data_IF_978930583646
#
_entry.id   IF_978930583646
#
_cell.length_a   1.000
_cell.length_b   1.000
_cell.length_c   1.000
_cell.angle_alpha   90.00
_cell.angle_beta   90.00
_cell.angle_gamma   90.00
#
_symmetry.space_group_name_H-M   'P 1'
#
loop_
_entity.id
_entity.type
_entity.pdbx_description
1 polymer ?
#
# COMPACT_ATOMS: atom_id res chain seq x y z
N UNK A 1 13.15 28.38 -9.34
CA UNK A 1 14.20 28.04 -7.99
C UNK A 1 13.05 27.10 -7.28
N UNK A 2 13.59 25.73 -7.44
CA UNK A 2 12.95 24.56 -7.31
C UNK A 2 12.72 24.95 -5.77
N UNK A 3 10.96 25.18 -4.90
CA UNK A 3 10.88 24.77 -4.06
C UNK A 3 10.79 23.39 -3.55
N UNK A 4 11.75 23.03 -3.07
CA UNK A 4 11.98 21.90 -1.89
C UNK A 4 11.74 21.99 -0.53
N UNK A 5 10.26 21.92 0.02
CA UNK A 5 10.05 22.12 0.69
C UNK A 5 10.95 20.95 1.69
N UNK A 6 10.84 21.80 2.84
CA UNK A 6 11.72 20.53 3.90
C UNK A 6 10.71 19.90 4.05
N UNK A 7 11.39 18.57 3.84
CA UNK A 7 10.57 17.42 4.31
C UNK A 7 10.99 16.98 5.94
N UNK A 8 10.18 16.88 6.66
CA UNK A 8 10.32 16.76 8.09
C UNK A 8 10.65 15.77 8.32
N UNK A 9 11.94 15.18 9.06
CA UNK A 9 12.59 13.87 9.27
C UNK A 9 11.79 13.21 10.84
N UNK A 10 10.46 14.27 10.76
CA UNK A 10 9.62 13.16 12.20
C UNK A 10 8.56 12.40 11.79
N UNK A 11 9.19 11.28 12.42
CA UNK A 11 8.41 9.96 12.06
C UNK A 11 6.74 10.00 12.63
N UNK A 12 6.52 11.36 13.70
CA UNK A 12 4.94 11.48 13.59
C UNK A 12 4.35 12.02 12.41
N UNK A 13 5.30 12.78 11.40
CA UNK A 13 4.19 13.20 10.45
C UNK A 13 4.53 12.23 9.34
N UNK A 14 4.92 10.72 9.42
CA UNK A 14 4.23 10.00 8.38
C UNK A 14 3.52 8.99 9.19
N UNK A 15 3.12 9.26 10.69
CA UNK A 15 2.36 8.69 11.13
C UNK A 15 0.18 9.54 11.08
N UNK A 16 0.42 10.47 10.42
CA UNK A 16 -0.97 11.37 10.52
C UNK A 16 -1.63 10.54 9.18
N UNK A 17 -2.63 11.07 9.61
CA UNK A 17 -3.62 10.31 8.07
C UNK A 17 -3.41 10.68 7.01
N UNK A 18 -3.16 10.54 6.16
CA UNK A 18 -2.90 11.42 5.10
C UNK A 18 -4.21 11.38 4.47
N UNK A 19 -5.10 13.15 3.68
CA UNK A 19 -5.88 12.95 3.15
C UNK A 19 -5.53 12.10 1.73
N UNK A 20 -6.81 11.36 1.08
CA UNK A 20 -7.23 10.88 -0.13
C UNK A 20 -6.41 11.46 -1.31
N UNK A 21 -5.70 10.56 -2.32
CA UNK A 21 -5.11 11.31 -3.56
C UNK A 21 -6.28 11.36 -4.39
N UNK A 22 -5.85 12.67 -5.13
CA UNK A 22 -6.72 13.16 -5.83
C UNK A 22 -6.47 13.09 -7.49
N UNK A 23 -5.24 12.68 -7.68
CA UNK A 23 -4.50 12.49 -9.13
C UNK A 23 -4.64 11.40 -9.72
N UNK A 24 -5.75 11.89 -10.42
CA UNK A 24 -6.30 10.40 -11.84
C UNK A 24 -5.69 9.57 -12.44
N UNK A 25 -4.01 9.99 -12.46
CA UNK A 25 -3.37 8.92 -12.81
C UNK A 25 -3.06 7.86 -11.61
N UNK A 26 -2.61 8.34 -10.51
CA UNK A 26 -2.18 7.87 -9.14
C UNK A 26 -3.66 6.71 -9.25
N UNK A 27 -5.07 7.16 -9.64
CA UNK A 27 -6.14 6.41 -8.92
C UNK A 27 -6.59 5.72 -9.80
N UNK A 28 -6.97 5.93 -11.18
CA UNK A 28 -6.71 5.05 -12.65
C UNK A 28 -5.48 3.56 -12.46
N UNK A 29 -4.32 3.72 -12.17
CA UNK A 29 -3.37 2.85 -11.48
C UNK A 29 -3.87 1.99 -10.21
N UNK A 30 -4.48 2.66 -9.63
CA UNK A 30 -4.78 1.91 -7.76
C UNK A 30 -6.03 0.81 -8.07
N UNK A 31 -6.97 1.56 -9.38
CA UNK A 31 -8.19 1.28 -9.39
C UNK A 31 -7.57 -0.51 -10.31
N UNK A 32 -7.12 -0.74 -11.19
CA UNK A 32 -6.56 -1.35 -12.03
C UNK A 32 -5.51 -2.51 -11.57
N UNK A 33 -5.05 -1.82 -10.64
CA UNK A 33 -3.95 -2.85 -9.71
C UNK A 33 -4.71 -3.59 -8.60
N UNK A 34 -6.49 -3.35 -7.83
CA UNK A 34 -7.16 -3.55 -7.15
C UNK A 34 -7.61 -4.53 -8.09
N UNK A 35 -8.71 -4.26 -9.75
CA UNK A 35 -8.66 -5.36 -9.99
C UNK A 35 -8.17 -6.84 -10.41
N UNK A 36 -6.73 -6.58 -11.29
CA UNK A 36 -5.84 -7.77 -10.91
C UNK A 36 -5.93 -7.92 -10.14
N UNK A 37 -5.64 -8.31 -8.86
CA UNK A 37 -4.88 -9.25 -7.35
C UNK A 37 -6.83 -9.58 -7.31
N UNK A 38 -7.71 -8.96 -7.41
CA UNK A 38 -9.14 -9.54 -7.32
C UNK A 38 -9.64 -10.72 -8.12
N UNK A 39 -8.98 -10.31 -9.42
CA UNK A 39 -8.92 -11.57 -10.32
C UNK A 39 -8.46 -12.53 -9.89
N UNK A 40 -6.64 -12.50 -9.78
CA UNK A 40 -6.25 -13.51 -9.22
C UNK A 40 -6.89 -14.48 -8.16
N UNK A 41 -6.73 -13.58 -7.00
CA UNK A 41 -7.88 -14.34 -5.85
C UNK A 41 -8.81 -15.00 -5.96
N UNK A 42 -9.75 -14.92 -6.81
CA UNK A 42 -10.33 -15.52 -7.69
C UNK A 42 -10.50 -16.97 -8.22
N UNK A 43 -9.49 -16.56 -9.52
CA UNK A 43 -8.74 -17.80 -10.21
C UNK A 43 -8.16 -19.06 -9.81
N UNK A 44 -6.92 -17.90 -8.13
CA UNK A 44 -5.93 -18.97 -8.26
C UNK A 44 -6.06 -18.85 -6.25
N UNK A 45 -7.25 -19.47 -5.68
CA UNK A 45 -7.36 -19.19 -4.09
C UNK A 45 -6.55 -19.58 -3.25
N UNK A 46 -5.81 -20.86 -3.77
CA UNK A 46 -4.84 -21.74 -3.09
C UNK A 46 -3.31 -20.99 -3.30
N UNK A 47 -3.35 -20.09 -3.98
CA UNK A 47 -2.16 -19.00 -3.86
C UNK A 47 -2.24 -17.84 -2.88
N UNK A 48 -3.41 -17.75 -2.22
CA UNK A 48 -3.53 -16.69 -1.00
C UNK A 48 -2.07 -17.38 -0.06
N UNK A 49 -1.40 -16.17 0.36
CA UNK A 49 -0.83 -16.39 1.21
C UNK A 49 -1.05 -16.35 2.72
N UNK A 50 -0.95 -17.15 3.99
CA UNK A 50 -1.64 -17.47 5.58
C UNK A 50 -1.20 -16.47 6.16
N UNK A 51 -1.72 -16.07 6.78
CA UNK A 51 -1.51 -14.47 7.26
C UNK A 51 -0.14 -14.85 8.68
N UNK A 52 -0.02 -15.66 8.85
CA UNK A 52 0.96 -16.25 10.07
C UNK A 52 2.21 -16.73 8.70
N UNK A 53 2.28 -16.91 7.96
CA UNK A 53 3.77 -16.55 7.05
C UNK A 53 4.00 -15.36 6.64
N UNK A 54 2.81 -14.16 6.70
CA UNK A 54 3.21 -12.70 6.70
C UNK A 54 3.81 -12.14 7.86
N UNK A 55 3.07 -12.74 8.48
CA UNK A 55 3.79 -12.44 9.70
C UNK A 55 5.19 -12.60 10.46
N UNK A 56 5.32 -13.80 10.07
CA UNK A 56 6.38 -14.60 10.19
C UNK A 56 7.48 -14.04 9.53
N UNK A 57 7.18 -13.54 8.16
CA UNK A 57 8.21 -13.24 7.44
C UNK A 57 8.47 -11.25 7.15
N UNK A 58 7.67 -10.75 7.97
CA UNK A 58 7.98 -9.27 8.67
C UNK A 58 8.31 -9.36 9.91
N UNK A 59 8.58 -10.10 10.90
CA UNK A 59 8.83 -10.26 12.05
C UNK A 59 8.01 -9.50 13.26
N UNK A 60 6.36 -9.85 12.73
CA UNK A 60 5.09 -9.21 13.27
C UNK A 60 4.35 -10.48 14.16
N UNK A 61 5.35 -11.45 14.44
CA UNK A 61 5.04 -12.91 15.08
C UNK A 61 4.29 -11.93 16.62
N UNK A 62 3.53 -12.31 17.46
CA UNK A 62 3.15 -11.65 19.22
C UNK A 62 3.29 -12.63 19.79
#
# INVERSE_FOLDING_TARGET
MSDTKARSDDIQDFLRPCAPSRDPAYLAWREAKIRSALAADLSEPEKAIPLEKIWKKYGLEY
#
